data_IF_778054351111
#
_entry.id   IF_778054351111
#
_cell.length_a   1.000
_cell.length_b   1.000
_cell.length_c   1.000
_cell.angle_alpha   90.00
_cell.angle_beta   90.00
_cell.angle_gamma   90.00
#
_symmetry.space_group_name_H-M   'P 1'
#
loop_
_entity.id
_entity.type
_entity.pdbx_description
1 polymer ?
#
# COMPACT_ATOMS: atom_id res chain seq x y z
N UNK A 1 -21.52 -21.61 -25.06
CA UNK A 1 -20.69 -22.86 -26.49
C UNK A 1 -21.83 -22.70 -27.50
N UNK A 2 -21.79 -22.60 -28.71
CA UNK A 2 -22.89 -22.21 -29.65
C UNK A 2 -22.84 -23.72 -30.46
N UNK A 3 -22.01 -24.84 -29.63
CA UNK A 3 -22.30 -26.09 -30.44
C UNK A 3 -21.89 -27.35 -29.68
N UNK A 4 -21.83 -28.36 -29.50
CA UNK A 4 -21.83 -29.51 -28.96
C UNK A 4 -20.48 -29.37 -28.20
N UNK A 5 -19.90 -28.71 -28.23
CA UNK A 5 -18.40 -28.49 -27.31
C UNK A 5 -18.75 -29.35 -25.31
N UNK A 6 -18.03 -29.68 -24.78
CA UNK A 6 -17.94 -30.31 -23.82
C UNK A 6 -16.39 -30.00 -23.09
N UNK A 7 -15.28 -29.53 -23.75
CA UNK A 7 -14.07 -29.48 -22.88
C UNK A 7 -13.62 -28.16 -23.99
N UNK A 8 -13.47 -26.73 -22.99
CA UNK A 8 -12.32 -25.76 -23.47
C UNK A 8 -11.33 -25.77 -22.95
N UNK A 9 -10.01 -24.96 -23.66
CA UNK A 9 -9.09 -24.46 -23.08
C UNK A 9 -9.10 -23.11 -22.75
N UNK A 10 -8.82 -22.44 -21.42
CA UNK A 10 -9.17 -21.25 -20.96
C UNK A 10 -6.96 -20.97 -20.96
N UNK A 11 -7.15 -19.71 -21.60
CA UNK A 11 -5.31 -19.57 -21.49
C UNK A 11 -6.04 -17.82 -20.47
N UNK A 12 -4.66 -17.79 -19.77
CA UNK A 12 -5.30 -16.27 -19.04
C UNK A 12 -4.08 -15.74 -18.47
N UNK A 13 -3.62 -14.54 -18.54
CA UNK A 13 -2.10 -13.92 -17.63
C UNK A 13 -2.62 -12.60 -16.97
N UNK A 14 -1.51 -11.62 -17.00
CA UNK A 14 -2.12 -10.37 -16.43
C UNK A 14 -2.39 -9.64 -17.31
N UNK A 15 -2.91 -8.46 -17.33
CA UNK A 15 -3.54 -7.85 -18.72
C UNK A 15 -2.78 -7.63 -19.70
N UNK A 16 -3.35 -7.34 -20.71
CA UNK A 16 -2.46 -7.69 -21.91
C UNK A 16 -1.73 -8.15 -22.34
N UNK A 17 -1.24 -9.63 -21.65
CA UNK A 17 -0.50 -10.57 -22.48
C UNK A 17 -1.08 -11.22 -23.46
N UNK A 18 0.26 -11.21 -24.11
CA UNK A 18 -0.03 -12.19 -25.26
C UNK A 18 -0.10 -13.03 -25.67
N UNK A 19 -1.43 -13.91 -26.31
CA UNK A 19 -2.14 -15.20 -26.38
C UNK A 19 -0.91 -16.39 -27.06
N UNK A 20 -0.42 -17.21 -26.28
CA UNK A 20 -0.09 -18.19 -26.85
C UNK A 20 1.40 -18.51 -25.63
N UNK A 21 1.41 -16.76 -24.93
CA UNK A 21 2.35 -16.66 -23.73
C UNK A 21 1.58 -17.22 -22.04
N UNK A 22 0.35 -17.48 -21.78
CA UNK A 22 -0.61 -16.96 -20.60
C UNK A 22 -0.45 -18.62 -20.24
N UNK A 23 -1.05 -18.54 -18.92
CA UNK A 23 -1.61 -19.92 -17.92
C UNK A 23 -2.28 -20.47 -18.95
N UNK A 24 -2.51 -21.86 -19.33
CA UNK A 24 -3.70 -22.95 -19.85
C UNK A 24 -3.81 -24.07 -18.84
N UNK A 25 -5.54 -23.45 -18.81
CA UNK A 25 -6.40 -24.80 -17.82
C UNK A 25 -7.11 -24.84 -19.24
N UNK A 26 -7.72 -26.56 -18.84
CA UNK A 26 -8.08 -26.89 -19.42
C UNK A 26 -9.94 -27.29 -18.44
N UNK A 27 -11.19 -26.74 -18.74
CA UNK A 27 -12.58 -26.51 -18.23
C UNK A 27 -13.08 -27.96 -19.30
N UNK A 28 -13.37 -28.12 -18.19
CA UNK A 28 -14.82 -29.12 -18.28
C UNK A 28 -15.87 -29.17 -18.26
N UNK A 29 -16.40 -27.86 -17.93
CA UNK A 29 -17.67 -27.43 -17.66
C UNK A 29 -17.51 -25.89 -18.05
N UNK A 30 -19.28 -25.27 -18.41
CA UNK A 30 -19.33 -23.95 -18.25
C UNK A 30 -20.74 -23.53 -17.25
N UNK A 31 -20.70 -22.58 -16.28
CA UNK A 31 -19.47 -22.18 -15.80
C UNK A 31 -17.99 -22.52 -15.65
N UNK A 32 -16.82 -22.31 -15.35
CA UNK A 32 -15.49 -22.73 -15.03
C UNK A 32 -15.30 -21.96 -13.55
N UNK A 33 -14.88 -22.18 -12.91
CA UNK A 33 -14.38 -21.40 -11.33
C UNK A 33 -12.82 -21.72 -11.51
N UNK A 34 -12.42 -20.23 -12.11
CA UNK A 34 -10.43 -20.07 -11.98
C UNK A 34 -10.13 -19.89 -10.98
N UNK A 35 -9.04 -20.80 -10.43
CA UNK A 35 -8.92 -20.31 -8.46
C UNK A 35 -6.80 -19.94 -8.64
N UNK A 36 -6.84 -19.65 -7.61
CA UNK A 36 -4.71 -19.63 -7.59
C UNK A 36 -4.61 -17.89 -7.81
N UNK A 37 -5.68 -16.86 -8.33
CA UNK A 37 -5.33 -15.73 -8.78
C UNK A 37 -4.97 -14.75 -7.30
N UNK A 38 -4.09 -13.81 -7.61
CA UNK A 38 -3.24 -12.95 -7.27
C UNK A 38 -4.69 -11.80 -6.73
N UNK A 39 -4.76 -11.38 -5.73
CA UNK A 39 -5.67 -9.99 -5.02
C UNK A 39 -5.15 -9.23 -5.79
N UNK A 40 -6.11 -7.86 -6.13
CA UNK A 40 -5.57 -6.80 -6.85
C UNK A 40 -4.96 -6.48 -7.88
N UNK A 41 -5.13 -7.96 -8.74
CA UNK A 41 -4.64 -7.91 -10.59
C UNK A 41 -5.60 -7.98 -11.20
N UNK A 42 -5.18 -6.95 -12.57
CA UNK A 42 -6.36 -7.19 -13.60
C UNK A 42 -5.79 -8.18 -14.58
N UNK A 43 -6.74 -8.90 -15.09
CA UNK A 43 -6.77 -10.25 -15.72
C UNK A 43 -7.00 -10.35 -16.84
N UNK A 44 -6.12 -10.74 -18.09
CA UNK A 44 -7.25 -11.16 -19.40
C UNK A 44 -7.14 -12.48 -19.31
N UNK A 45 -8.41 -13.01 -20.50
CA UNK A 45 -8.44 -14.72 -20.81
C UNK A 45 -9.27 -14.10 -21.90
N UNK A 46 -8.49 -15.86 -22.36
CA UNK A 46 -8.79 -16.20 -23.81
C UNK A 46 -10.02 -17.65 -23.47
N UNK A 47 -10.51 -18.16 -24.43
CA UNK A 47 -11.20 -19.39 -24.46
C UNK A 47 -11.55 -19.80 -26.21
N UNK A 48 -10.79 -21.38 -26.31
CA UNK A 48 -10.48 -21.60 -27.14
C UNK A 48 -11.86 -23.27 -26.70
N UNK A 49 -12.29 -23.61 -27.82
CA UNK A 49 -13.18 -24.75 -27.45
C UNK A 49 -12.08 -26.22 -27.79
N UNK A 50 -12.31 -27.08 -26.95
CA UNK A 50 -11.35 -28.20 -27.71
C UNK A 50 -12.34 -29.49 -28.00
N UNK A 51 -11.94 -29.78 -29.20
CA UNK A 51 -12.85 -30.87 -30.09
C UNK A 51 -12.25 -31.86 -29.97
N UNK A 52 -10.67 -32.36 -29.62
CA UNK A 52 -10.17 -33.06 -29.10
C UNK A 52 -8.97 -33.61 -30.43
N UNK A 53 -9.07 -33.70 -31.26
CA UNK A 53 -8.18 -33.70 -32.15
C UNK A 53 -7.79 -32.11 -33.16
N UNK A 54 -9.05 -31.35 -32.42
CA UNK A 54 -8.92 -30.49 -33.19
C UNK A 54 -9.66 -29.42 -32.52
N UNK A 55 -9.35 -28.09 -32.43
CA UNK A 55 -9.86 -26.62 -31.90
C UNK A 55 -9.90 -25.37 -32.29
N UNK A 56 -11.07 -25.06 -31.93
CA UNK A 56 -11.46 -23.64 -32.33
C UNK A 56 -10.59 -22.47 -32.55
N UNK A 57 -10.29 -21.25 -33.24
CA UNK A 57 -9.92 -20.35 -33.02
C UNK A 57 -10.18 -19.74 -31.29
N UNK A 58 -9.15 -18.80 -30.49
CA UNK A 58 -9.27 -18.39 -29.42
C UNK A 58 -10.70 -17.18 -29.44
N UNK A 59 -11.32 -16.72 -28.88
CA UNK A 59 -12.33 -15.96 -28.31
C UNK A 59 -11.55 -15.30 -27.06
N UNK A 60 -11.52 -14.23 -27.34
CA UNK A 60 -11.29 -13.05 -26.26
C UNK A 60 -10.49 -11.59 -27.12
N UNK A 61 -9.65 -11.07 -26.13
CA UNK A 61 -9.62 -10.86 -24.62
C UNK A 61 -11.08 -10.96 -23.85
N UNK A 62 -11.32 -11.15 -22.68
CA UNK A 62 -11.90 -10.65 -21.86
C UNK A 62 -11.03 -10.25 -20.59
N UNK A 63 -11.57 -8.85 -20.01
CA UNK A 63 -10.63 -8.64 -19.05
C UNK A 63 -11.57 -8.39 -17.57
N UNK A 64 -10.81 -8.95 -16.84
CA UNK A 64 -11.52 -8.71 -14.96
C UNK A 64 -10.49 -8.38 -14.23
N UNK A 65 -10.73 -7.91 -12.89
CA UNK A 65 -9.83 -7.56 -12.19
C UNK A 65 -10.29 -7.80 -10.61
N UNK A 66 -8.98 -8.66 -9.97
CA UNK A 66 -9.61 -9.26 -8.88
C UNK A 66 -9.95 -8.66 -7.39
N UNK A 67 -10.89 -8.49 -6.58
CA UNK A 67 -11.12 -7.80 -5.48
C UNK A 67 -9.19 -7.48 -4.43
N UNK A 68 -9.13 -6.71 -3.56
CA UNK A 68 -8.39 -6.60 -2.68
C UNK A 68 -8.96 -7.50 -1.47
N UNK A 69 -7.63 -8.15 -1.16
CA UNK A 69 -8.05 -9.54 -0.30
C UNK A 69 -6.60 -8.64 1.02
N UNK A 70 -7.32 -8.49 2.16
CA UNK A 70 -6.37 -8.52 3.29
C UNK A 70 -5.87 -9.71 3.56
N UNK A 71 -4.43 -9.29 3.38
CA UNK A 71 -3.62 -10.50 4.34
C UNK A 71 -3.87 -11.03 5.95
N UNK A 72 -3.73 -12.42 5.72
CA UNK A 72 -3.64 -13.40 6.91
C UNK A 72 -3.09 -12.29 8.06
N UNK A 73 -3.25 -12.01 9.24
CA UNK A 73 -2.78 -11.42 10.19
C UNK A 73 -2.30 -10.25 9.88
N UNK A 74 -3.12 -9.69 9.18
CA UNK A 74 -3.12 -7.78 9.39
C UNK A 74 -4.21 -7.17 8.71
N UNK A 75 -4.26 -5.85 9.59
CA UNK A 75 -5.37 -5.27 9.33
C UNK A 75 -5.61 -4.30 8.45
N UNK A 76 -6.66 -3.90 7.76
CA UNK A 76 -6.63 -3.00 6.27
C UNK A 76 -7.80 -2.42 6.32
N UNK A 77 -7.72 -1.38 5.35
CA UNK A 77 -8.85 -0.27 4.97
C UNK A 77 -8.49 0.01 4.02
N UNK A 78 -9.79 0.26 3.35
CA UNK A 78 -9.84 0.86 1.83
C UNK A 78 -10.94 1.91 1.88
N UNK A 79 -10.04 2.95 1.73
CA UNK A 79 -11.29 3.80 0.95
C UNK A 79 -11.74 4.04 -0.76
N UNK A 80 -13.24 4.05 -0.66
CA UNK A 80 -14.00 4.08 -1.53
C UNK A 80 -13.93 5.21 -2.92
N UNK A 81 -14.26 6.11 -2.25
CA UNK A 81 -13.66 7.24 -3.15
C UNK A 81 -12.62 8.04 -3.42
N UNK A 82 -12.55 8.65 -4.37
CA UNK A 82 -11.59 9.68 -5.08
C UNK A 82 -10.82 10.49 -4.29
N UNK A 83 -9.60 10.68 -4.32
CA UNK A 83 -8.59 12.07 -3.68
C UNK A 83 -8.63 12.83 -4.54
N UNK A 84 -8.91 14.13 -4.67
CA UNK A 84 -8.42 15.38 -4.96
C UNK A 84 -6.91 15.13 -4.92
N UNK A 85 -6.44 16.00 -5.80
CA UNK A 85 -4.83 16.65 -5.48
C UNK A 85 -5.04 17.92 -5.39
N UNK A 86 -4.24 18.29 -4.39
CA UNK A 86 -3.61 19.51 -4.37
C UNK A 86 -3.12 20.01 -5.16
N UNK A 87 -2.74 21.50 -5.43
CA UNK A 87 -1.84 22.22 -6.11
C UNK A 87 -0.49 22.33 -5.26
N UNK A 88 0.92 22.98 -6.24
CA UNK A 88 2.07 23.08 -5.59
C UNK A 88 2.95 22.34 -4.35
N UNK A 89 2.67 20.68 -4.75
CA UNK A 89 3.18 20.15 -3.55
C UNK A 89 4.88 19.62 -4.15
N UNK A 90 5.45 20.48 -3.63
CA UNK A 90 6.77 20.72 -4.12
C UNK A 90 7.83 19.97 -3.16
N UNK A 91 7.33 20.22 -1.63
CA UNK A 91 8.58 19.59 -0.24
C UNK A 91 7.62 19.32 0.59
N UNK A 92 8.43 18.69 1.50
CA UNK A 92 8.02 17.98 2.82
C UNK A 92 7.77 19.09 3.58
N UNK A 93 6.65 18.95 4.57
CA UNK A 93 5.60 18.00 4.80
C UNK A 93 5.00 18.18 3.09
N UNK A 94 4.51 17.08 2.64
CA UNK A 94 3.41 17.38 1.47
C UNK A 94 2.42 17.26 2.27
N UNK A 95 1.99 18.34 2.49
CA UNK A 95 0.61 18.54 3.11
C UNK A 95 -0.30 19.04 2.15
N UNK A 96 -1.89 18.18 1.72
CA UNK A 96 -2.66 18.75 1.04
C UNK A 96 -3.96 19.26 1.60
N UNK A 97 -4.55 20.01 1.78
CA UNK A 97 -5.88 20.49 2.14
C UNK A 97 -7.11 19.42 2.45
N UNK A 98 -6.65 18.50 1.07
CA UNK A 98 -7.92 17.61 1.00
C UNK A 98 -7.54 15.88 0.79
N UNK A 99 -6.81 15.77 2.27
CA UNK A 99 -6.38 14.59 2.17
C UNK A 99 -7.35 13.45 2.16
N UNK A 100 -7.29 11.96 1.62
CA UNK A 100 -7.51 10.75 2.04
C UNK A 100 -7.44 10.70 3.41
N UNK A 101 -8.53 10.10 4.42
CA UNK A 101 -8.40 9.58 5.69
C UNK A 101 -9.06 7.94 5.98
N UNK A 102 -8.13 7.16 6.13
CA UNK A 102 -8.57 5.74 7.06
C UNK A 102 -8.05 5.49 8.29
N UNK A 103 -8.69 5.14 8.64
CA UNK A 103 -8.51 4.56 10.13
C UNK A 103 -7.95 2.92 10.50
N UNK A 104 -7.01 2.43 10.98
CA UNK A 104 -6.60 0.45 11.45
C UNK A 104 -7.11 0.32 12.56
N UNK A 105 -7.63 -0.39 12.95
CA UNK A 105 -7.85 -0.88 14.48
C UNK A 105 -6.49 -1.86 14.52
N UNK A 106 -5.25 -1.64 15.73
CA UNK A 106 -4.41 -3.20 15.83
C UNK A 106 -5.42 -3.60 16.96
N UNK A 107 -5.45 -4.93 17.36
CA UNK A 107 -5.98 -5.78 18.05
C UNK A 107 -5.31 -5.40 19.57
N UNK A 108 -5.60 -5.75 20.52
CA UNK A 108 -5.39 -5.29 21.99
C UNK A 108 -3.86 -6.04 22.37
N UNK A 109 -2.96 -5.31 22.58
CA UNK A 109 -1.90 -5.60 23.17
C UNK A 109 -0.81 -5.83 22.29
N UNK A 110 -1.11 -5.84 20.78
CA UNK A 110 -0.27 -5.71 19.63
C UNK A 110 -0.11 -4.21 19.30
N UNK A 111 1.63 -4.27 18.63
CA UNK A 111 1.95 -3.18 18.20
C UNK A 111 2.08 -2.86 16.31
N UNK A 112 1.86 -1.84 16.11
CA UNK A 112 2.68 -2.03 14.38
C UNK A 112 4.04 -2.32 14.11
N UNK A 113 4.42 -3.46 13.19
CA UNK A 113 5.33 -3.44 12.93
C UNK A 113 5.59 -2.84 11.41
N UNK A 114 5.00 -2.76 10.63
CA UNK A 114 5.12 -2.10 9.19
C UNK A 114 3.83 -1.83 8.82
N UNK A 115 4.19 -0.96 8.11
CA UNK A 115 2.70 -0.04 6.65
C UNK A 115 3.60 -0.68 5.44
N UNK A 116 1.96 -0.96 4.40
CA UNK A 116 2.05 -1.18 2.99
C UNK A 116 0.40 0.24 2.44
N UNK A 117 1.08 0.39 1.49
CA UNK A 117 -0.08 1.26 1.04
C UNK A 117 -0.17 1.34 -0.49
N UNK A 118 -1.47 1.39 -1.17
CA UNK A 118 -1.49 0.73 -2.50
C UNK A 118 -2.79 1.62 -2.98
N UNK A 119 -2.27 2.59 -4.19
CA UNK A 119 -3.35 3.00 -4.42
C UNK A 119 -2.76 3.58 -6.32
N UNK A 120 -3.93 3.56 -7.13
CA UNK A 120 -3.98 4.21 -8.41
C UNK A 120 -3.71 5.87 -8.90
N UNK A 121 -3.07 6.15 -9.11
CA UNK A 121 -3.04 7.84 -9.37
C UNK A 121 -3.38 8.07 -10.73
N UNK A 122 -4.19 8.82 -11.20
CA UNK A 122 -4.30 8.85 -12.80
C UNK A 122 -4.41 10.34 -13.21
N UNK A 123 -3.83 10.94 -14.30
CA UNK A 123 -3.48 11.88 -15.10
C UNK A 123 -4.04 12.02 -15.72
N UNK A 124 -5.06 12.77 -16.02
CA UNK A 124 -6.15 13.36 -16.70
C UNK A 124 -6.21 14.82 -17.34
N UNK A 125 -7.23 14.91 -18.09
CA UNK A 125 -7.70 16.70 -18.62
C UNK A 125 -6.43 17.05 -19.17
N UNK A 126 -5.21 16.39 -19.76
CA UNK A 126 -4.28 17.29 -19.99
C UNK A 126 -2.74 17.43 -19.06
N UNK A 127 -3.06 16.87 -17.86
CA UNK A 127 -2.15 16.75 -16.64
C UNK A 127 -1.46 15.30 -17.36
N UNK A 128 -0.12 15.33 -17.02
CA UNK A 128 0.87 14.84 -16.66
C UNK A 128 1.22 13.51 -15.70
N UNK A 129 1.49 12.51 -15.48
CA UNK A 129 1.91 11.28 -14.95
C UNK A 129 3.24 11.80 -14.12
N UNK A 130 4.22 12.55 -14.18
CA UNK A 130 4.94 12.90 -14.10
C UNK A 130 5.20 14.51 -13.19
N UNK A 131 3.83 15.29 -12.98
CA UNK A 131 3.19 15.86 -12.08
C UNK A 131 2.94 15.40 -10.40
N UNK A 132 2.14 13.95 -10.79
CA UNK A 132 2.09 13.55 -9.18
C UNK A 132 2.90 13.47 -8.46
N UNK A 133 1.87 13.66 -7.08
CA UNK A 133 2.72 13.98 -5.98
C UNK A 133 2.02 12.96 -5.03
N UNK A 134 2.83 12.30 -3.82
CA UNK A 134 1.78 11.29 -2.70
C UNK A 134 2.80 11.89 -1.66
N UNK A 135 2.04 11.32 -0.27
CA UNK A 135 2.90 11.59 1.15
C UNK A 135 1.90 10.70 1.73
N UNK A 136 2.22 9.72 2.95
CA UNK A 136 1.48 9.26 3.36
C UNK A 136 1.91 9.93 5.03
N UNK A 137 1.18 10.23 5.53
CA UNK A 137 1.12 10.75 6.87
C UNK A 137 0.08 10.28 8.10
N UNK A 138 0.56 10.41 9.54
CA UNK A 138 -0.79 9.42 10.36
C UNK A 138 -0.62 10.78 11.13
N UNK A 139 -1.83 11.16 11.36
CA UNK A 139 -2.19 12.22 12.54
C UNK A 139 -2.07 11.52 14.19
N UNK A 140 -2.36 10.44 13.86
CA UNK A 140 -2.47 9.80 15.79
C UNK A 140 -1.01 9.68 15.93
N UNK A 141 0.09 9.66 15.37
CA UNK A 141 1.52 9.34 15.75
C UNK A 141 1.95 10.83 15.42
N UNK A 142 1.59 11.31 14.56
CA UNK A 142 2.38 12.66 14.37
C UNK A 142 3.46 12.54 13.35
N UNK A 143 3.95 11.48 12.82
CA UNK A 143 4.67 11.35 11.41
C UNK A 143 4.51 10.79 10.20
N UNK A 144 5.24 11.01 9.24
CA UNK A 144 4.81 10.59 7.97
C UNK A 144 6.09 9.92 7.80
N UNK A 145 5.89 9.77 5.85
CA UNK A 145 7.57 9.28 5.18
C UNK A 145 8.27 10.26 5.13
N UNK A 146 9.83 9.71 4.74
CA UNK A 146 11.07 10.79 5.12
C UNK A 146 10.92 11.42 3.27
N UNK A 147 10.30 10.89 2.62
CA UNK A 147 9.80 11.31 1.32
C UNK A 147 8.86 11.69 0.30
N UNK A 148 8.31 12.36 -0.56
CA UNK A 148 6.98 12.15 -1.26
C UNK A 148 7.27 11.14 -2.40
N UNK A 149 6.22 10.49 -2.46
CA UNK A 149 6.18 9.32 -4.05
C UNK A 149 5.67 10.48 -5.26
N UNK A 150 6.81 10.33 -6.04
CA UNK A 150 6.90 11.08 -7.19
C UNK A 150 6.09 10.48 -8.89
N UNK A 151 5.20 10.47 -9.45
CA UNK A 151 5.09 9.76 -10.60
C UNK A 151 6.34 10.29 -11.62
N UNK A 152 6.59 9.90 -12.68
CA UNK A 152 7.02 9.69 -13.96
C UNK A 152 5.94 9.28 -15.16
N UNK A 153 6.40 10.34 -16.44
CA UNK A 153 6.25 10.50 -17.75
C UNK A 153 5.51 11.30 -18.14
N UNK A 154 5.65 11.84 -19.66
CA UNK A 154 4.72 13.04 -19.46
C UNK A 154 3.94 12.71 -20.68
N UNK A 155 3.11 12.27 -20.13
CA UNK A 155 1.50 11.83 -20.54
C UNK A 155 0.65 11.62 -19.76
N UNK A 156 -0.87 11.86 -20.51
CA UNK A 156 -2.03 11.06 -19.56
C UNK A 156 -1.85 9.71 -19.23
N UNK A 157 -2.09 9.08 -17.96
CA UNK A 157 -2.50 7.93 -17.89
C UNK A 157 -2.68 7.10 -16.30
N UNK A 158 -2.41 6.01 -15.87
CA UNK A 158 -2.40 5.90 -14.40
C UNK A 158 -0.91 5.15 -14.32
N UNK A 159 -0.73 5.40 -12.87
CA UNK A 159 0.80 4.89 -12.01
C UNK A 159 0.15 4.51 -11.20
N UNK A 160 0.55 2.76 -10.81
CA UNK A 160 0.20 1.75 -9.76
C UNK A 160 1.12 2.31 -8.92
N UNK A 161 0.84 2.79 -7.58
CA UNK A 161 1.75 3.43 -6.20
C UNK A 161 1.44 2.20 -5.27
N UNK A 162 2.46 1.10 -5.00
CA UNK A 162 2.68 -0.11 -4.49
C UNK A 162 3.87 0.52 -3.46
N UNK A 163 3.55 0.94 -2.01
CA UNK A 163 4.69 0.89 -0.78
C UNK A 163 4.57 0.06 -0.11
N UNK A 164 5.75 -0.61 0.38
CA UNK A 164 5.20 -1.54 1.91
C UNK A 164 6.83 -1.04 2.35
N UNK A 165 6.93 -1.92 3.78
CA UNK A 165 7.59 -1.84 4.35
C UNK A 165 7.54 -0.28 5.51
N UNK A 166 6.85 0.40 5.57
CA UNK A 166 6.37 2.13 5.50
C UNK A 166 6.68 1.64 7.07
N UNK A 167 7.76 2.37 8.04
CA UNK A 167 8.24 2.54 9.41
C UNK A 167 7.40 3.89 9.90
N UNK A 168 7.27 4.63 9.91
CA UNK A 168 6.95 5.60 10.74
C UNK A 168 6.41 5.99 11.67
N UNK A 169 4.65 4.48 11.54
CA UNK A 169 4.04 4.52 12.62
C UNK A 169 4.41 2.72 13.40
N UNK A 170 5.85 2.62 13.38
CA UNK A 170 5.70 1.20 13.72
C UNK A 170 5.83 1.80 15.92
N UNK A 171 5.46 0.78 16.22
CA UNK A 171 5.12 0.86 17.54
C UNK A 171 3.67 1.01 18.18
N UNK A 172 3.38 1.65 17.61
CA UNK A 172 1.67 2.27 17.55
C UNK A 172 0.63 1.10 17.81
N UNK A 173 0.07 1.57 18.61
CA UNK A 173 -0.99 0.58 19.09
C UNK A 173 -2.91 1.51 19.52
N UNK A 174 -3.55 0.54 19.81
CA UNK A 174 -5.10 1.41 19.29
C UNK A 174 -5.21 1.80 17.72
N UNK A 175 -6.08 2.34 17.76
CA UNK A 175 -6.48 2.97 16.21
C UNK A 175 -5.45 3.75 15.46
N UNK A 176 -5.26 3.91 14.73
CA UNK A 176 -4.42 4.25 14.30
C UNK A 176 -4.85 5.09 13.24
N UNK A 177 -5.13 6.69 12.66
CA UNK A 177 -5.13 7.15 11.65
C UNK A 177 -4.25 7.08 10.59
N UNK A 178 -3.81 7.20 8.93
CA UNK A 178 -4.02 7.37 8.03
C UNK A 178 -4.32 8.17 7.31
N UNK A 179 -3.11 9.83 6.72
CA UNK A 179 -4.08 10.48 5.95
C UNK A 179 -2.82 10.22 4.31
N UNK A 180 -3.74 9.88 3.03
CA UNK A 180 -3.30 10.17 1.97
C UNK A 180 -3.20 11.74 1.03
N UNK A 181 -2.27 12.12 1.59
CA UNK A 181 -1.77 13.61 0.66
C UNK A 181 -1.61 13.19 -0.76
N UNK A 182 -2.32 14.00 -1.50
CA UNK A 182 -1.89 13.71 -2.58
C UNK A 182 -2.04 14.98 -3.43
N UNK A 183 -1.00 15.42 -3.66
CA UNK A 183 -0.57 16.95 -4.77
C UNK A 183 -0.37 16.86 -6.42
N UNK A 184 -0.01 17.50 -6.61
CA UNK A 184 0.28 17.60 -8.47
C UNK A 184 1.23 19.02 -8.49
N UNK A 185 1.96 19.15 -9.46
CA UNK A 185 3.16 20.46 -9.63
C UNK A 185 2.71 21.02 -10.81
N UNK A 186 1.33 20.92 -11.41
CA UNK A 186 0.54 21.42 -12.09
C UNK A 186 -1.04 22.09 -12.20
N UNK A 187 -1.31 23.18 -12.93
CA UNK A 187 -3.18 22.91 -12.78
C UNK A 187 -3.47 24.07 -12.19
N UNK A 188 -3.14 24.56 -11.40
CA UNK A 188 -3.45 25.92 -10.21
C UNK A 188 -3.39 25.79 -8.91
N UNK A 189 -4.25 26.58 -8.34
CA UNK A 189 -4.37 26.42 -6.99
C UNK A 189 -5.80 25.31 -6.20
N UNK A 190 -5.58 24.96 -5.13
CA UNK A 190 -6.59 24.03 -4.76
C UNK A 190 -6.67 22.82 -4.88
N UNK A 191 -7.42 22.32 -4.51
CA UNK A 191 -7.97 20.89 -4.43
C UNK A 191 -8.71 20.85 -5.81
N UNK A 192 -9.06 19.57 -6.68
CA UNK A 192 -9.41 19.37 -7.64
C UNK A 192 -8.84 18.00 -8.56
N UNK A 193 -9.80 17.73 -9.45
CA UNK A 193 -9.69 16.11 -10.22
C UNK A 193 -9.09 16.67 -11.52
N UNK A 194 -9.24 18.26 -11.97
CA UNK A 194 -8.91 18.60 -13.58
C UNK A 194 -7.91 17.70 -14.52
N UNK A 195 -6.58 17.66 -13.63
CA UNK A 195 -5.34 17.07 -14.13
C UNK A 195 -4.81 15.56 -13.47
N UNK A 196 -4.97 15.61 -12.32
CA UNK A 196 -4.66 14.43 -11.48
C UNK A 196 -5.28 14.13 -9.97
N UNK A 197 -5.57 12.69 -10.09
CA UNK A 197 -6.25 12.08 -8.71
C UNK A 197 -5.86 11.14 -7.88
N UNK A 198 -5.95 10.57 -7.36
CA UNK A 198 -6.14 9.59 -6.79
C UNK A 198 -7.52 8.72 -6.84
N UNK A 199 -7.69 7.25 -7.61
CA UNK A 199 -8.94 6.57 -7.97
C UNK A 199 -9.36 5.61 -6.63
N UNK A 200 -10.46 5.84 -6.90
CA UNK A 200 -11.22 4.88 -5.69
C UNK A 200 -10.46 3.71 -5.36
N UNK A 201 -10.49 3.23 -4.01
CA UNK A 201 -9.70 2.13 -3.65
C UNK A 201 -8.48 1.95 -3.28
N UNK A 202 -7.59 3.37 -2.76
CA UNK A 202 -6.49 3.49 -1.82
C UNK A 202 -6.60 3.25 -0.91
N UNK A 203 -5.75 1.86 -0.23
CA UNK A 203 -5.54 0.62 0.76
C UNK A 203 -4.40 1.04 1.36
N UNK A 204 -4.76 0.85 2.87
CA UNK A 204 -3.83 0.71 3.58
C UNK A 204 -4.05 -0.52 4.57
N UNK A 205 -2.42 -1.55 4.67
CA UNK A 205 -1.98 -2.57 5.43
C UNK A 205 -1.38 -2.37 6.37
N UNK A 206 -1.35 -3.25 7.44
CA UNK A 206 -1.20 -2.74 9.08
C UNK A 206 -0.72 -4.02 9.24
N UNK A 207 0.90 -4.56 9.22
CA UNK A 207 0.97 -6.01 9.98
C UNK A 207 1.17 -5.34 11.31
N UNK A 208 0.98 -6.56 12.50
CA UNK A 208 1.18 -6.06 13.47
C UNK A 208 1.26 -7.86 14.22
N UNK A 209 1.92 -7.25 15.37
CA UNK A 209 2.70 -8.29 16.28
C UNK A 209 2.29 -7.84 17.81
N UNK A 210 2.31 -9.06 18.39
CA UNK A 210 2.48 -8.85 20.48
C UNK A 210 3.47 -8.04 20.25
N UNK A 211 3.18 -6.97 21.39
CA UNK A 211 4.35 -6.08 21.80
C UNK A 211 5.32 -6.59 22.43
N UNK A 212 6.41 -6.61 22.91
CA UNK A 212 7.46 -7.40 23.21
C UNK A 212 7.02 -7.28 24.98
N UNK A 213 7.67 -8.47 25.81
CA UNK A 213 6.74 -8.06 27.39
C UNK A 213 7.70 -7.62 28.13
N UNK A 214 9.09 -6.38 27.13
CA UNK A 214 9.89 -5.80 28.17
C UNK A 214 10.55 -4.85 26.92
N UNK A 215 9.75 -3.93 26.79
CA UNK A 215 9.95 -2.88 25.44
C UNK A 215 11.37 -2.14 26.14
N UNK A 216 12.18 -1.81 24.72
CA UNK A 216 13.55 -0.92 24.93
C UNK A 216 12.89 0.23 25.25
N UNK A 217 14.05 0.99 26.48
CA UNK A 217 13.37 2.74 26.74
C UNK A 217 14.07 3.21 25.80
N UNK A 218 13.77 4.57 26.09
CA UNK A 218 13.72 5.31 24.84
C UNK A 218 14.08 6.90 25.51
N UNK A 219 14.68 7.98 24.39
CA UNK A 219 14.92 9.41 25.58
C UNK A 219 15.65 9.29 26.39
N UNK A 220 17.00 8.78 26.28
CA UNK A 220 18.31 8.31 27.01
C UNK A 220 19.06 9.97 27.36
N UNK A 221 18.79 10.30 28.54
CA UNK A 221 19.57 11.37 29.27
C UNK A 221 21.00 11.45 30.06
N UNK A 222 21.53 12.35 29.77
CA UNK A 222 22.57 12.41 31.18
C UNK A 222 22.53 13.71 31.38
N UNK A 223 22.17 14.18 32.79
CA UNK A 223 22.43 15.32 33.54
C UNK A 223 23.02 15.34 34.58
N UNK A 224 23.16 16.76 35.34
CA UNK A 224 23.92 16.95 36.27
C UNK A 224 24.95 15.93 36.88
N UNK A 225 25.93 16.00 35.57
CA UNK A 225 27.46 15.91 34.85
C UNK A 225 28.47 16.63 35.90
N UNK A 226 28.88 15.43 37.57
CA UNK A 226 30.09 16.07 37.97
C UNK A 226 31.34 15.53 37.47
N UNK A 227 32.52 15.24 38.24
CA UNK A 227 33.61 14.80 38.49
C UNK A 227 33.71 13.27 38.72
N UNK A 228 32.95 12.65 39.43
CA UNK A 228 32.63 11.72 39.58
C UNK A 228 31.00 10.82 39.66
N UNK A 229 29.88 11.77 38.94
CA UNK A 229 28.41 11.53 39.38
C UNK A 229 28.19 11.97 37.55
N UNK A 230 26.85 11.19 37.42
CA UNK A 230 26.01 11.68 36.29
C UNK A 230 24.39 10.99 37.19
N UNK A 231 23.14 12.08 36.69
CA UNK A 231 22.44 11.37 36.51
C UNK A 231 21.58 10.60 35.60
N UNK A 232 21.45 9.54 35.51
CA UNK A 232 20.85 9.20 33.54
C UNK A 232 19.33 8.88 34.09
N UNK A 233 18.51 9.31 32.72
CA UNK A 233 17.44 9.22 32.27
C UNK A 233 17.00 8.98 31.70
N UNK A 234 15.83 8.30 31.86
CA UNK A 234 14.82 7.40 30.28
C UNK A 234 13.52 7.43 30.27
N UNK A 235 12.86 7.48 28.64
CA UNK A 235 11.19 6.90 29.24
C UNK A 235 11.22 5.19 28.97
N UNK A 236 10.97 4.65 30.16
CA UNK A 236 9.99 3.77 30.19
C UNK A 236 8.95 3.50 28.92
N UNK A 237 9.29 2.71 28.01
CA UNK A 237 8.03 2.53 27.03
C UNK A 237 7.14 0.69 27.22
N UNK A 238 7.16 0.64 28.34
CA UNK A 238 6.17 -0.99 28.49
C UNK A 238 5.71 -0.57 30.01
N UNK A 239 5.40 -1.55 30.65
CA UNK A 239 5.44 -2.16 32.08
C UNK A 239 6.40 -2.64 32.72
N UNK A 240 7.74 -1.80 32.49
CA UNK A 240 8.97 -2.18 33.24
C UNK A 240 8.67 -1.58 34.67
N UNK A 241 9.56 -2.18 35.96
CA UNK A 241 9.61 -1.00 37.03
C UNK A 241 11.09 -1.67 37.40
N UNK A 242 11.91 -2.45 36.85
CA UNK A 242 13.53 -2.07 37.01
C UNK A 242 14.18 -2.60 35.47
N UNK A 243 15.26 -2.27 36.03
CA UNK A 243 16.54 -1.87 34.35
C UNK A 243 17.83 -2.12 34.88
N UNK A 244 18.72 -2.71 33.87
CA UNK A 244 19.86 -2.68 33.96
C UNK A 244 20.72 -2.03 33.50
N UNK A 245 21.41 -1.24 33.62
CA UNK A 245 21.98 -0.28 33.53
C UNK A 245 23.61 -0.77 32.92
N UNK A 246 24.25 -0.59 31.78
CA UNK A 246 25.41 -0.39 31.23
C UNK A 246 26.27 0.77 30.72
N UNK A 247 27.97 0.48 31.27
CA UNK A 247 28.27 2.11 30.90
C UNK A 247 29.67 1.74 31.12
N UNK A 248 30.28 2.57 30.03
CA UNK A 248 31.66 2.07 30.08
C UNK A 248 32.36 3.35 29.05
N UNK A 249 33.75 3.45 28.88
CA UNK A 249 34.52 4.86 28.04
C UNK A 249 33.27 4.78 27.14
N UNK A 250 34.24 5.88 26.24
CA UNK A 250 32.92 6.00 25.06
C UNK A 250 33.95 5.35 23.73
N UNK A 251 32.55 4.36 23.06
CA UNK A 251 33.30 2.97 22.18
C UNK A 251 33.05 2.13 22.57
N UNK A 252 32.68 1.52 24.32
CA UNK A 252 32.24 0.34 24.90
C UNK A 252 31.14 -0.14 23.90
N UNK A 253 31.01 -1.90 23.70
CA UNK A 253 30.23 -2.90 22.96
C UNK A 253 29.85 -3.80 24.09
#
# INVERSE_FOLDING_TARGET
>A
ATGTETAWNIQYGPAGFTPGTGTIVAAGTNPYTLTGLTSSTSYDFWIQADCGADSSAYAGPSSFTTPFVCPAGAQCATLGTEISTDFDFTALPGESTCPGGLSVTIPAGDIVDSVATFYDMSAVGGGWMAEQRSWLYSPSVGAGEAATSNGAGNATGTINYNRTGISFANTATGTVDFELHAGRTYGGAGCDNTFNLVEPGWTIVVYHSLAPACSQPSSLTATNVTGTSVDLGWTATGTETAWNIQYGPAGFT
#
